data_IF_162544014658
#
_entry.id   IF_162544014658
#
_cell.length_a   1.000
_cell.length_b   1.000
_cell.length_c   1.000
_cell.angle_alpha   90.00
_cell.angle_beta   90.00
_cell.angle_gamma   90.00
#
_symmetry.space_group_name_H-M   'P 1'
#
loop_
_entity.id
_entity.type
_entity.pdbx_description
1 polymer ?
#
# COMPACT_ATOMS: atom_id res chain seq x y z
N UNK A 1 -72.51 21.12 39.27
CA UNK A 1 -71.42 21.57 39.37
C UNK A 1 -70.56 20.14 39.21
N UNK A 2 -69.87 20.20 37.66
CA UNK A 2 -68.93 19.34 37.08
C UNK A 2 -67.46 19.73 37.25
N UNK A 3 -66.29 19.13 37.40
CA UNK A 3 -64.96 19.42 37.55
C UNK A 3 -64.69 19.02 36.34
N UNK A 4 -64.06 20.50 36.05
CA UNK A 4 -63.19 21.13 34.68
C UNK A 4 -61.80 20.32 34.83
N UNK A 5 -61.97 19.24 34.24
CA UNK A 5 -60.33 18.24 33.66
C UNK A 5 -59.40 19.49 32.80
N UNK A 6 -58.04 19.88 33.51
CA UNK A 6 -57.16 20.27 32.85
C UNK A 6 -56.41 19.27 31.24
N UNK A 7 -56.25 19.98 30.66
CA UNK A 7 -55.89 19.09 29.91
C UNK A 7 -54.23 19.59 29.57
N UNK A 8 -53.38 19.17 30.41
CA UNK A 8 -51.97 18.81 30.45
C UNK A 8 -50.93 18.06 28.95
N UNK A 9 -51.24 19.83 28.19
CA UNK A 9 -50.38 19.22 26.62
C UNK A 9 -49.27 19.19 26.93
N UNK A 10 -48.79 17.60 26.17
CA UNK A 10 -47.37 17.73 26.75
C UNK A 10 -46.75 17.73 25.13
N UNK A 11 -45.51 18.71 25.70
CA UNK A 11 -44.55 19.30 24.63
C UNK A 11 -43.59 18.77 24.92
N UNK A 12 -43.49 17.20 24.38
CA UNK A 12 -42.06 16.93 24.49
C UNK A 12 -41.83 15.44 23.45
N UNK A 13 -41.67 16.35 22.46
CA UNK A 13 -41.25 15.42 21.27
C UNK A 13 -40.63 15.64 19.88
N UNK A 14 -40.82 16.75 19.54
CA UNK A 14 -40.63 17.67 18.68
C UNK A 14 -38.57 18.07 18.21
N UNK A 15 -38.15 18.12 20.06
CA UNK A 15 -36.65 18.16 19.98
C UNK A 15 -35.85 17.60 19.69
N UNK A 16 -36.26 15.93 20.66
CA UNK A 16 -35.90 15.09 20.31
C UNK A 16 -35.38 14.31 18.92
N UNK A 17 -36.48 14.45 18.16
CA UNK A 17 -36.05 13.98 16.85
C UNK A 17 -35.49 14.39 15.58
N UNK A 18 -35.70 16.32 15.98
CA UNK A 18 -34.50 16.87 14.85
C UNK A 18 -33.12 16.61 15.20
N UNK A 19 -33.04 16.93 16.78
CA UNK A 19 -31.51 16.65 16.96
C UNK A 19 -30.60 15.10 16.70
N UNK A 20 -31.36 13.84 16.66
CA UNK A 20 -31.20 13.02 16.39
C UNK A 20 -31.10 12.50 14.57
N UNK A 21 -32.35 13.27 13.73
CA UNK A 21 -32.51 13.42 12.41
C UNK A 21 -30.79 14.23 11.90
N UNK A 22 -30.36 15.09 12.49
CA UNK A 22 -29.28 16.05 12.31
C UNK A 22 -28.05 15.37 12.05
N UNK A 23 -27.91 14.48 13.71
CA UNK A 23 -26.57 13.74 13.74
C UNK A 23 -26.43 12.88 12.81
N UNK A 24 -27.64 11.81 12.51
CA UNK A 24 -27.26 11.45 11.36
C UNK A 24 -26.99 11.76 9.77
N UNK A 25 -27.96 12.49 9.62
CA UNK A 25 -27.27 13.55 8.48
C UNK A 25 -25.68 14.07 8.55
N UNK A 26 -25.25 14.54 9.45
CA UNK A 26 -23.78 14.95 9.75
C UNK A 26 -22.80 13.79 9.44
N UNK A 27 -23.26 12.47 9.84
CA UNK A 27 -22.56 11.27 10.43
C UNK A 27 -22.44 10.50 8.82
N UNK A 28 -23.24 10.78 7.78
CA UNK A 28 -23.80 10.09 6.73
C UNK A 28 -23.18 11.16 5.05
N UNK A 29 -23.17 13.25 5.78
CA UNK A 29 -22.94 13.51 4.88
C UNK A 29 -21.24 14.22 4.78
N UNK A 30 -20.53 13.36 5.73
CA UNK A 30 -18.80 14.05 5.48
C UNK A 30 -18.42 12.71 5.05
N UNK A 31 -18.12 13.31 3.35
CA UNK A 31 -17.49 13.01 2.77
C UNK A 31 -16.20 11.62 2.93
N UNK A 32 -16.23 10.50 3.21
CA UNK A 32 -15.18 9.55 3.18
C UNK A 32 -14.09 10.30 2.35
N UNK A 33 -13.32 11.11 3.07
CA UNK A 33 -11.53 11.47 1.96
C UNK A 33 -11.23 10.06 1.42
N UNK A 34 -11.73 9.61 0.45
CA UNK A 34 -10.84 8.71 0.36
C UNK A 34 -9.04 9.23 -0.62
N UNK A 35 -8.62 9.81 0.47
CA UNK A 35 -7.66 10.19 0.25
C UNK A 35 -6.99 8.74 -0.38
N UNK A 36 -5.95 8.93 -1.28
CA UNK A 36 -4.98 7.40 -1.46
C UNK A 36 -4.48 6.53 -0.49
N UNK A 37 -4.94 5.45 0.01
CA UNK A 37 -4.68 4.54 0.92
C UNK A 37 -2.88 4.65 0.58
N UNK A 38 -2.59 5.49 2.21
CA UNK A 38 -0.91 5.35 2.47
C UNK A 38 -0.82 4.14 2.22
N UNK A 39 0.12 3.66 1.65
CA UNK A 39 1.05 2.37 1.36
C UNK A 39 1.90 2.11 2.23
N UNK A 40 1.97 1.20 3.28
CA UNK A 40 2.85 1.38 4.40
C UNK A 40 3.11 0.02 4.27
N UNK A 41 4.99 -0.55 4.19
CA UNK A 41 5.28 -1.75 4.58
C UNK A 41 5.57 -1.81 5.92
N UNK A 42 5.08 -3.03 6.46
CA UNK A 42 5.48 -3.38 7.94
C UNK A 42 6.31 -4.44 8.08
N UNK A 43 7.54 -4.32 8.02
CA UNK A 43 8.78 -5.31 8.70
C UNK A 43 8.53 -6.28 9.89
N UNK A 44 7.77 -5.40 10.80
CA UNK A 44 7.44 -6.46 11.91
C UNK A 44 6.32 -6.89 11.86
N UNK A 45 5.29 -7.40 10.95
CA UNK A 45 4.28 -7.69 11.22
C UNK A 45 4.48 -9.34 10.69
N UNK A 46 4.05 -10.41 11.67
CA UNK A 46 4.66 -11.78 10.89
C UNK A 46 3.59 -12.37 10.44
N UNK A 47 2.00 -12.24 10.31
CA UNK A 47 1.55 -12.52 9.69
C UNK A 47 1.48 -12.08 7.61
N UNK A 48 1.82 -10.69 7.67
CA UNK A 48 1.78 -10.29 6.33
C UNK A 48 3.50 -10.52 5.93
N UNK A 49 4.14 -10.92 6.68
CA UNK A 49 5.45 -11.65 6.32
C UNK A 49 5.21 -13.13 5.61
N UNK A 50 4.74 -13.74 6.45
CA UNK A 50 4.63 -15.05 6.09
C UNK A 50 3.29 -15.32 4.90
N UNK A 51 2.19 -14.40 4.54
CA UNK A 51 1.89 -14.57 3.75
C UNK A 51 2.67 -13.71 2.50
N UNK A 52 3.28 -12.51 2.63
CA UNK A 52 4.54 -12.20 1.53
C UNK A 52 5.52 -12.94 1.04
N UNK A 53 5.93 -14.10 2.03
CA UNK A 53 7.17 -15.08 1.69
C UNK A 53 5.84 -15.94 0.62
N UNK A 54 4.60 -16.62 0.65
CA UNK A 54 4.29 -17.23 0.31
C UNK A 54 4.06 -16.98 -1.59
N UNK A 55 3.63 -15.55 -1.59
CA UNK A 55 3.59 -14.77 -2.37
C UNK A 55 5.10 -14.81 -3.23
N UNK A 56 5.89 -14.44 -2.56
CA UNK A 56 7.24 -14.14 -2.85
C UNK A 56 7.69 -15.59 -3.81
N UNK A 57 7.75 -16.59 -3.06
CA UNK A 57 7.72 -17.90 -3.83
C UNK A 57 7.49 -18.52 -5.03
N UNK A 58 5.75 -18.06 -5.22
CA UNK A 58 5.28 -18.28 -6.43
C UNK A 58 5.35 -17.37 -7.04
N UNK A 59 5.41 -16.02 -7.12
CA UNK A 59 5.62 -15.23 -8.12
C UNK A 59 6.58 -14.74 -8.96
N UNK A 60 7.85 -14.52 -7.30
CA UNK A 60 8.89 -13.59 -7.40
C UNK A 60 9.92 -14.26 -7.76
N UNK A 61 10.16 -15.37 -6.57
CA UNK A 61 11.47 -16.08 -6.37
C UNK A 61 12.01 -16.78 -7.65
N UNK A 62 11.53 -17.52 -8.89
CA UNK A 62 12.04 -17.89 -10.32
C UNK A 62 12.55 -16.75 -11.03
N UNK A 63 12.70 -15.58 -10.74
CA UNK A 63 13.28 -14.77 -11.56
C UNK A 63 14.21 -14.10 -10.55
N UNK A 64 13.82 -13.76 -9.42
CA UNK A 64 14.67 -12.50 -8.03
C UNK A 64 15.41 -13.64 -7.26
N UNK A 65 15.12 -15.23 -7.32
CA UNK A 65 15.96 -16.20 -6.57
C UNK A 65 15.18 -16.48 -5.37
N UNK A 66 15.76 -17.39 -4.56
CA UNK A 66 14.61 -17.76 -3.53
C UNK A 66 15.14 -17.47 -2.22
N UNK A 67 16.73 -16.87 -2.39
CA UNK A 67 17.29 -15.86 -1.19
C UNK A 67 17.22 -14.77 -1.61
N UNK A 68 16.42 -14.09 -2.45
CA UNK A 68 16.73 -12.61 -2.69
C UNK A 68 17.70 -12.51 -3.22
N UNK A 69 18.31 -13.34 -4.26
CA UNK A 69 19.76 -13.06 -4.68
C UNK A 69 20.03 -12.49 -6.17
N UNK A 70 18.64 -12.56 -6.68
CA UNK A 70 18.53 -11.75 -8.15
C UNK A 70 19.28 -12.77 -9.04
N UNK A 71 19.61 -12.34 -10.01
CA UNK A 71 20.41 -12.99 -11.02
C UNK A 71 21.83 -12.19 -11.31
N UNK A 72 22.50 -13.34 -12.15
CA UNK A 72 23.92 -12.89 -11.85
C UNK A 72 24.24 -11.72 -13.21
N UNK A 73 25.12 -10.74 -12.84
CA UNK A 73 24.96 -9.30 -13.57
C UNK A 73 23.93 -8.43 -14.35
N UNK A 74 23.53 -8.61 -13.09
CA UNK A 74 21.43 -7.83 -12.84
C UNK A 74 21.95 -6.38 -13.78
N UNK A 75 22.90 -5.37 -13.08
CA UNK A 75 23.32 -4.18 -13.80
C UNK A 75 23.51 -4.35 -15.59
N UNK A 76 23.64 -5.04 -15.80
CA UNK A 76 23.92 -5.73 -17.84
C UNK A 76 23.51 -5.82 -18.49
N UNK A 77 23.27 -5.29 -19.46
CA UNK A 77 21.74 -5.62 -20.65
C UNK A 77 22.85 -7.33 -21.31
N UNK A 78 21.20 -7.68 -21.51
CA UNK A 78 21.88 -8.72 -22.63
C UNK A 78 21.53 -8.40 -23.91
N UNK A 79 21.86 -9.74 -24.29
CA UNK A 79 21.84 -9.56 -25.99
C UNK A 79 20.72 -8.97 -26.63
N UNK A 80 19.61 -9.65 -25.89
CA UNK A 80 18.58 -8.92 -26.26
C UNK A 80 17.79 -7.15 -26.12
N UNK A 81 18.58 -6.92 -25.23
CA UNK A 81 18.60 -5.73 -24.48
C UNK A 81 17.93 -5.41 -23.13
N UNK A 82 17.61 -6.68 -22.03
CA UNK A 82 16.89 -7.07 -21.39
C UNK A 82 17.79 -7.25 -19.72
N UNK A 83 17.29 -6.33 -19.22
CA UNK A 83 18.08 -6.37 -17.52
C UNK A 83 17.74 -7.70 -17.02
N UNK A 84 18.40 -8.49 -16.67
CA UNK A 84 18.11 -9.58 -15.56
C UNK A 84 17.49 -9.12 -14.39
N UNK A 85 17.11 -9.73 -13.51
CA UNK A 85 16.53 -9.54 -12.37
C UNK A 85 17.31 -8.74 -11.30
N UNK A 86 17.15 -7.89 -10.75
CA UNK A 86 17.45 -7.67 -9.60
C UNK A 86 17.83 -8.62 -8.14
N UNK A 87 18.86 -8.27 -7.34
CA UNK A 87 18.50 -8.77 -6.13
C UNK A 87 17.62 -7.65 -4.90
N UNK A 88 16.58 -8.27 -4.33
CA UNK A 88 15.78 -7.85 -3.38
C UNK A 88 16.22 -7.95 -1.91
N UNK A 89 17.71 -8.28 -1.69
CA UNK A 89 18.36 -8.30 -0.22
C UNK A 89 19.34 -6.63 -0.58
N UNK A 90 19.73 -6.45 0.31
CA UNK A 90 20.80 -5.51 0.70
C UNK A 90 21.90 -5.10 -0.23
N UNK A 91 22.16 -6.01 -1.35
CA UNK A 91 23.12 -5.69 -2.26
C UNK A 91 22.40 -5.30 -3.71
N UNK A 92 20.96 -5.52 -3.55
CA UNK A 92 20.03 -4.83 -4.50
C UNK A 92 20.03 -3.45 -4.16
N UNK A 93 18.85 -2.57 -4.98
CA UNK A 93 18.13 -1.16 -5.02
C UNK A 93 16.79 -1.04 -4.84
N UNK A 94 16.53 -2.42 -4.24
CA UNK A 94 14.57 -2.74 -4.23
C UNK A 94 15.17 -1.16 -2.98
N UNK A 95 15.36 -1.18 -1.84
CA UNK A 95 15.54 -0.41 -0.62
C UNK A 95 15.86 1.14 -0.89
N UNK A 96 15.85 1.72 -2.36
CA UNK A 96 16.61 2.75 -2.61
C UNK A 96 14.92 3.65 -3.09
N UNK A 97 14.20 3.01 -3.10
CA UNK A 97 12.77 3.12 -3.70
C UNK A 97 11.85 3.46 -2.00
N UNK A 98 10.67 4.90 -2.15
CA UNK A 98 9.94 4.68 -1.53
C UNK A 98 8.57 3.20 -2.04
N UNK A 99 7.99 3.14 -0.78
CA UNK A 99 6.62 2.10 -0.43
C UNK A 99 6.12 1.95 -1.39
N UNK A 100 5.43 3.43 -1.94
CA UNK A 100 4.44 3.67 -2.84
C UNK A 100 5.10 3.25 -4.39
N UNK A 101 6.40 3.63 -4.15
CA UNK A 101 7.11 3.59 -5.35
C UNK A 101 7.30 1.99 -5.73
N UNK A 102 7.56 1.23 -4.87
CA UNK A 102 7.64 -0.18 -4.98
C UNK A 102 6.20 -0.82 -5.55
N UNK A 103 5.23 -0.64 -4.79
CA UNK A 103 3.69 -0.76 -4.66
C UNK A 103 3.20 -0.52 -6.09
N UNK A 104 3.63 0.80 -7.12
CA UNK A 104 2.91 0.70 -7.90
C UNK A 104 3.80 0.25 -9.01
N UNK A 105 5.47 0.58 -9.33
CA UNK A 105 6.12 -0.51 -10.39
C UNK A 105 5.60 -1.97 -9.94
N UNK A 106 5.55 -2.78 -9.35
CA UNK A 106 5.27 -4.02 -9.07
C UNK A 106 4.00 -4.39 -9.34
N UNK A 107 2.55 -3.38 -9.04
CA UNK A 107 1.55 -3.54 -9.91
C UNK A 107 1.41 -3.32 -11.33
N UNK A 108 1.87 -1.58 -11.50
CA UNK A 108 1.55 -2.07 -12.70
C UNK A 108 2.51 -1.76 -14.01
N UNK A 109 3.46 -2.34 -13.31
CA UNK A 109 4.76 -2.52 -14.55
C UNK A 109 5.72 -1.74 -14.62
N UNK A 110 6.90 -1.63 -14.88
CA UNK A 110 7.99 -0.85 -15.07
C UNK A 110 7.70 0.35 -16.65
N UNK A 111 7.28 0.11 -17.44
CA UNK A 111 6.98 0.73 -18.60
C UNK A 111 5.78 2.35 -17.70
N UNK A 112 5.50 1.59 -17.76
CA UNK A 112 3.72 2.64 -17.03
C UNK A 112 4.20 3.35 -15.73
N UNK A 113 4.74 3.57 -15.24
CA UNK A 113 5.81 3.98 -13.64
C UNK A 113 6.51 5.29 -14.34
N UNK A 114 7.95 4.58 -15.44
CA UNK A 114 8.32 5.53 -15.90
C UNK A 114 8.11 6.46 -17.30
N UNK A 115 7.12 5.60 -17.93
CA UNK A 115 6.11 6.77 -18.93
C UNK A 115 6.54 6.60 -20.17
N UNK A 116 7.38 5.52 -20.44
CA UNK A 116 8.34 5.05 -21.51
C UNK A 116 8.60 3.65 -21.76
N UNK A 117 9.23 2.91 -23.00
CA UNK A 117 9.26 1.97 -23.08
C UNK A 117 10.37 1.53 -22.84
N UNK A 118 10.69 0.47 -22.31
CA UNK A 118 11.86 -0.56 -21.54
C UNK A 118 11.87 -1.84 -21.51
N UNK A 119 12.61 -2.53 -22.38
CA UNK A 119 12.75 -3.74 -22.21
C UNK A 119 12.57 -4.38 -21.25
N UNK A 120 11.97 -5.63 -20.50
CA UNK A 120 12.06 -6.10 -18.85
C UNK A 120 11.34 -7.32 -19.44
N UNK A 121 11.52 -8.51 -18.51
CA UNK A 121 10.66 -9.54 -18.25
C UNK A 121 9.71 -9.67 -17.20
N UNK A 122 9.89 -8.48 -15.94
CA UNK A 122 8.97 -8.24 -15.13
C UNK A 122 7.70 -8.30 -15.29
N UNK A 123 6.64 -8.89 -15.30
CA UNK A 123 5.10 -8.52 -15.40
C UNK A 123 4.48 -7.55 -14.46
N UNK A 124 3.43 -6.85 -14.73
CA UNK A 124 2.77 -6.00 -14.36
C UNK A 124 1.85 -6.86 -13.14
N UNK A 125 1.67 -6.77 -12.26
CA UNK A 125 0.58 -7.89 -11.12
C UNK A 125 -0.49 -7.26 -10.69
N UNK A 126 -1.13 -6.24 -11.31
CA UNK A 126 -2.46 -5.52 -11.15
C UNK A 126 -3.43 -6.78 -11.82
N UNK A 127 -3.65 -7.71 -12.16
CA UNK A 127 -4.73 -8.67 -12.71
C UNK A 127 -4.34 -9.77 -11.97
N UNK A 128 -2.82 -10.02 -11.54
CA UNK A 128 -2.30 -11.47 -10.89
C UNK A 128 -2.69 -11.18 -9.36
N UNK A 129 -2.29 -10.28 -8.60
CA UNK A 129 -2.56 -10.26 -7.46
C UNK A 129 -3.28 -9.16 -6.71
N UNK A 130 -3.80 -9.43 -5.94
CA UNK A 130 -4.40 -8.10 -5.27
C UNK A 130 -3.36 -7.06 -3.95
N UNK A 131 -3.88 -6.16 -3.81
CA UNK A 131 -3.19 -4.71 -3.42
C UNK A 131 -2.78 -5.53 -2.14
N UNK A 132 -3.41 -6.30 -1.07
CA UNK A 132 -2.82 -6.77 0.33
C UNK A 132 -1.58 -7.76 -0.46
N UNK A 133 -1.46 -8.43 -1.61
CA UNK A 133 -0.87 -9.30 -1.26
C UNK A 133 0.80 -9.12 -2.25
N UNK A 134 0.47 -7.45 -2.49
CA UNK A 134 1.45 -6.67 -3.22
C UNK A 134 2.27 -6.25 -2.05
N UNK A 135 1.40 -6.08 -0.80
CA UNK A 135 1.67 -5.00 -0.20
C UNK A 135 2.65 -6.18 1.48
N UNK A 136 1.95 -7.32 1.47
CA UNK A 136 3.11 -8.68 2.00
C UNK A 136 3.89 -8.89 1.13
N UNK A 137 4.23 -9.10 0.11
CA UNK A 137 5.33 -9.43 -0.39
C UNK A 137 6.67 -8.79 -0.68
N UNK A 138 5.71 -7.25 -0.67
CA UNK A 138 7.17 -6.45 -0.64
C UNK A 138 7.17 -6.11 0.98
N UNK A 139 6.39 -5.80 1.96
CA UNK A 139 6.84 -6.48 3.51
C UNK A 139 7.56 -7.80 3.46
N UNK A 140 7.63 -9.00 3.30
CA UNK A 140 8.16 -9.67 3.28
C UNK A 140 10.18 -8.79 3.13
N UNK A 141 10.11 -9.14 1.26
CA UNK A 141 11.34 -8.27 1.31
C UNK A 141 12.07 -7.22 2.25
N UNK A 142 11.10 -6.37 2.85
CA UNK A 142 11.70 -4.98 3.73
C UNK A 142 11.93 -6.17 4.74
N UNK A 143 11.26 -7.00 5.18
CA UNK A 143 11.40 -7.61 6.25
C UNK A 143 13.34 -8.56 6.83
N UNK A 144 13.62 -8.94 5.33
CA UNK A 144 14.93 -9.55 5.37
C UNK A 144 15.79 -8.35 5.46
N UNK A 145 15.73 -6.81 5.32
CA UNK A 145 16.79 -6.28 4.92
C UNK A 145 17.63 -5.90 6.69
N UNK A 146 18.72 -5.66 6.81
CA UNK A 146 19.22 -5.43 7.82
C UNK A 146 19.00 -3.91 8.57
N UNK A 147 18.74 -3.92 9.58
CA UNK A 147 18.12 -2.96 10.49
C UNK A 147 18.65 -1.46 10.13
N UNK A 148 20.09 -1.08 9.55
CA UNK A 148 20.19 0.34 8.87
C UNK A 148 19.99 0.53 7.61
N UNK A 149 19.80 -0.79 6.60
CA UNK A 149 19.03 -0.53 5.33
C UNK A 149 17.62 0.05 5.70
N UNK A 150 17.00 -0.84 6.88
CA UNK A 150 15.68 -1.01 6.59
C UNK A 150 15.66 1.03 7.24
N UNK A 151 16.14 1.10 8.18
CA UNK A 151 16.42 2.55 8.74
C UNK A 151 16.50 3.80 7.69
N UNK A 152 17.10 3.26 6.34
CA UNK A 152 17.74 4.13 5.53
C UNK A 152 16.44 4.50 4.34
N UNK A 153 15.73 3.44 3.84
CA UNK A 153 14.26 3.32 3.46
C UNK A 153 13.24 3.71 4.33
N UNK A 154 13.88 4.19 5.57
CA UNK A 154 11.86 4.70 6.26
C UNK A 154 12.59 6.23 5.96
N UNK A 155 13.90 6.68 6.13
CA UNK A 155 14.11 8.10 5.65
C UNK A 155 13.70 8.47 4.05
N UNK A 156 13.67 7.41 3.41
CA UNK A 156 13.32 7.75 1.96
C UNK A 156 11.77 7.71 1.52
N UNK A 157 10.96 6.71 2.93
CA UNK A 157 9.63 6.84 3.04
C UNK A 157 9.04 8.38 3.59
N UNK A 158 9.76 8.73 4.25
CA UNK A 158 9.58 10.29 4.82
C UNK A 158 9.68 11.22 4.16
N UNK A 159 10.61 11.47 2.78
CA UNK A 159 11.01 12.08 2.31
C UNK A 159 9.66 12.13 0.87
N UNK A 160 9.35 10.98 0.88
CA UNK A 160 8.30 11.04 -0.43
C UNK A 160 7.25 11.17 0.17
N UNK A 161 6.89 11.06 1.54
CA UNK A 161 5.44 11.79 1.98
C UNK A 161 5.37 13.32 1.74
N UNK A 162 6.49 13.88 2.02
CA UNK A 162 6.59 15.13 2.39
C UNK A 162 6.38 15.96 1.12
N UNK A 163 7.06 15.06 0.17
CA UNK A 163 6.95 15.78 -1.52
C UNK A 163 5.45 15.60 -1.71
N UNK A 164 5.01 14.51 -1.99
CA UNK A 164 3.42 14.11 -2.40
C UNK A 164 2.43 15.27 -1.83
N UNK A 165 2.43 15.67 -0.60
CA UNK A 165 1.64 16.87 0.24
C UNK A 165 2.00 18.20 -0.57
N UNK A 166 2.92 18.02 -1.23
CA UNK A 166 3.25 19.71 -1.81
C UNK A 166 2.52 19.71 -2.94
N UNK A 167 2.55 18.68 -3.90
CA UNK A 167 1.84 18.75 -5.02
C UNK A 167 0.58 18.54 -5.57
#
# INVERSE_FOLDING_TARGET
MGPKGKMKFIYFSAFGAVSVLLVSVYFFSTPSRMGSQEIELEPNNKNLIMVGYGVYLKNCASCHGIKLEGQKNWRSRDAAGYLPAPPHDETGHTWHHSDRYLFNMTKYGIEKIIGKTYPNNMPAYERLLSDNEIIAVLTYIKSTWPKNIRKRHDQINARARVNSNRS
#
